data_IF_355926386390
#
_entry.id   IF_355926386390
#
_cell.length_a   1.000
_cell.length_b   1.000
_cell.length_c   1.000
_cell.angle_alpha   90.00
_cell.angle_beta   90.00
_cell.angle_gamma   90.00
#
_symmetry.space_group_name_H-M   'P 1'
#
loop_
_entity.id
_entity.type
_entity.pdbx_description
1 polymer ?
#
# COMPACT_ATOMS: atom_id res chain seq x y z
N UNK A 1 -19.01 -15.09 15.09
CA UNK A 1 -18.20 -14.98 13.93
C UNK A 1 -19.58 -13.78 12.75
N UNK A 2 -20.75 -14.78 12.77
CA UNK A 2 -21.35 -13.88 11.34
C UNK A 2 -21.95 -12.85 12.17
N UNK A 3 -22.13 -12.22 13.06
CA UNK A 3 -22.74 -11.08 13.83
C UNK A 3 -21.91 -10.09 13.96
N UNK A 4 -20.29 -10.60 14.12
CA UNK A 4 -19.51 -9.51 13.93
C UNK A 4 -19.03 -8.91 12.39
N UNK A 5 -19.18 -9.91 11.53
CA UNK A 5 -19.14 -9.37 10.19
C UNK A 5 -20.19 -8.24 9.62
N UNK A 6 -21.27 -8.92 9.94
CA UNK A 6 -22.62 -8.06 9.91
C UNK A 6 -22.86 -6.63 10.99
N UNK A 7 -22.08 -6.35 11.57
CA UNK A 7 -21.85 -5.03 12.31
C UNK A 7 -21.01 -4.03 11.68
N UNK A 8 -19.55 -4.66 11.38
CA UNK A 8 -18.79 -4.29 10.41
C UNK A 8 -19.39 -4.16 9.23
N UNK A 9 -19.88 -4.66 8.34
CA UNK A 9 -20.44 -4.42 6.96
C UNK A 9 -21.50 -3.39 7.42
N UNK A 10 -22.01 -3.22 8.33
CA UNK A 10 -22.77 -1.93 8.39
C UNK A 10 -22.48 -0.70 8.96
N UNK A 11 -21.60 -0.46 9.08
CA UNK A 11 -20.54 0.66 9.67
C UNK A 11 -19.29 1.11 8.61
N UNK A 12 -18.95 -0.18 7.84
CA UNK A 12 -18.53 0.05 6.78
C UNK A 12 -18.72 1.23 5.13
N UNK A 13 -20.03 1.39 5.30
CA UNK A 13 -20.87 1.91 4.17
C UNK A 13 -20.00 3.67 3.98
N UNK A 14 -20.05 3.87 5.17
CA UNK A 14 -19.75 5.44 5.13
C UNK A 14 -18.25 6.10 4.76
N UNK A 15 -17.35 4.33 4.49
CA UNK A 15 -15.82 4.86 4.31
C UNK A 15 -15.44 3.90 3.23
N UNK A 16 -16.34 4.01 2.18
CA UNK A 16 -16.13 3.18 1.24
C UNK A 16 -15.01 3.70 0.30
N UNK A 17 -14.74 4.87 0.26
CA UNK A 17 -13.93 5.87 -0.44
C UNK A 17 -12.36 5.03 0.06
N UNK A 18 -12.10 5.66 1.03
CA UNK A 18 -10.88 5.28 1.83
C UNK A 18 -10.54 4.04 2.13
N UNK A 19 -11.44 2.81 2.01
CA UNK A 19 -11.11 1.85 1.95
C UNK A 19 -10.63 1.47 0.17
N UNK A 20 -11.27 1.47 -0.33
CA UNK A 20 -11.30 1.60 -2.22
C UNK A 20 -10.10 2.21 -2.48
N UNK A 21 -9.26 3.17 -1.61
CA UNK A 21 -8.13 4.16 -1.83
C UNK A 21 -7.10 2.83 -1.14
N UNK A 22 -7.48 2.92 -0.20
CA UNK A 22 -6.13 1.98 0.67
C UNK A 22 -5.71 0.50 0.15
N UNK A 23 -7.19 0.25 -0.64
CA UNK A 23 -7.00 -0.94 -1.41
C UNK A 23 -6.40 -1.11 -2.60
N UNK A 24 -6.34 0.17 -3.61
CA UNK A 24 -5.58 0.75 -5.02
C UNK A 24 -4.33 1.12 -4.52
N UNK A 25 -3.80 1.68 -3.10
CA UNK A 25 -2.52 1.95 -2.91
C UNK A 25 -1.36 0.65 -2.62
N UNK A 26 -2.73 -0.29 -1.95
CA UNK A 26 -1.59 -1.59 -1.43
C UNK A 26 -0.96 -2.31 -2.74
N UNK A 27 -2.15 -2.20 -3.87
CA UNK A 27 -1.71 -2.97 -5.01
C UNK A 27 -0.83 -1.79 -5.74
N UNK A 28 -0.53 -0.50 -5.88
CA UNK A 28 0.43 0.10 -6.24
C UNK A 28 1.73 -0.48 -5.73
N UNK A 29 1.59 -0.60 -4.13
CA UNK A 29 2.84 -1.00 -2.90
C UNK A 29 3.25 -2.44 -3.75
N UNK A 30 1.96 -3.68 -4.06
CA UNK A 30 2.49 -4.73 -4.34
C UNK A 30 3.28 -4.44 -6.06
N UNK A 31 2.83 -3.64 -6.69
CA UNK A 31 3.17 -3.76 -8.37
C UNK A 31 4.58 -2.89 -8.43
N UNK A 32 4.87 -1.86 -7.07
CA UNK A 32 6.14 -1.54 -7.67
C UNK A 32 7.36 -2.25 -6.33
N UNK A 33 6.79 -3.32 -5.74
CA UNK A 33 7.81 -4.32 -4.93
C UNK A 33 8.18 -5.10 -5.95
N UNK A 34 7.24 -5.58 -6.95
CA UNK A 34 7.61 -6.74 -7.92
C UNK A 34 8.82 -5.93 -8.77
N UNK A 35 8.85 -4.52 -9.20
CA UNK A 35 9.15 -3.86 -10.54
C UNK A 35 10.32 -3.86 -9.77
N UNK A 36 10.54 -3.52 -8.46
CA UNK A 36 11.57 -2.79 -7.50
C UNK A 36 13.00 -4.22 -7.39
N UNK A 37 12.11 -5.21 -7.81
CA UNK A 37 12.40 -6.67 -7.70
C UNK A 37 13.81 -7.02 -8.63
N UNK A 38 12.71 -6.77 -9.72
CA UNK A 38 12.53 -6.93 -11.50
C UNK A 38 14.40 -6.21 -11.46
N UNK A 39 13.93 -5.08 -10.84
CA UNK A 39 15.24 -4.31 -11.48
C UNK A 39 16.53 -4.38 -10.73
N UNK A 40 16.40 -4.88 -9.70
CA UNK A 40 17.81 -5.79 -8.89
C UNK A 40 18.81 -6.43 -10.20
N UNK A 41 17.96 -7.29 -11.37
CA UNK A 41 18.89 -8.01 -11.73
C UNK A 41 19.77 -6.97 -12.85
N UNK A 42 19.15 -6.09 -13.88
CA UNK A 42 20.01 -5.31 -14.49
C UNK A 42 21.28 -4.69 -13.97
N UNK A 43 20.67 -3.93 -12.32
CA UNK A 43 21.79 -3.17 -11.90
C UNK A 43 23.10 -4.28 -11.42
N UNK A 44 22.95 -5.46 -11.07
CA UNK A 44 23.91 -6.37 -10.81
C UNK A 44 24.82 -6.97 -11.97
N UNK A 45 23.74 -7.23 -13.35
CA UNK A 45 24.58 -7.59 -14.51
C UNK A 45 25.39 -6.25 -14.83
N UNK A 46 24.98 -4.85 -14.54
CA UNK A 46 26.23 -3.80 -15.07
C UNK A 46 27.01 -4.07 -14.16
N UNK A 47 27.07 -4.43 -13.16
CA UNK A 47 28.26 -4.04 -11.67
C UNK A 47 28.92 -5.12 -11.85
N UNK A 48 28.67 -6.53 -12.07
CA UNK A 48 29.46 -7.10 -12.51
C UNK A 48 30.12 -7.53 -13.85
N UNK A 49 29.72 -6.83 -14.63
CA UNK A 49 30.11 -6.73 -16.20
C UNK A 49 29.34 -8.09 -17.34
N UNK A 50 28.26 -8.41 -16.54
CA UNK A 50 27.71 -9.86 -16.96
C UNK A 50 26.10 -9.62 -18.08
N UNK A 51 26.33 -8.44 -18.38
CA UNK A 51 25.62 -7.45 -19.50
C UNK A 51 25.95 -8.83 -20.61
N UNK A 52 24.49 -9.15 -20.83
CA UNK A 52 24.17 -10.21 -22.51
C UNK A 52 24.02 -8.84 -23.40
N UNK A 53 24.76 -8.48 -24.14
CA UNK A 53 24.93 -7.25 -24.89
C UNK A 53 23.94 -7.21 -26.05
N UNK A 54 22.81 -6.62 -25.69
CA UNK A 54 21.12 -6.80 -26.37
C UNK A 54 21.69 -5.92 -27.62
N UNK A 55 21.98 -6.51 -28.84
CA UNK A 55 22.49 -5.62 -30.16
C UNK A 55 20.99 -4.87 -30.88
N UNK A 56 19.94 -5.71 -31.07
CA UNK A 56 19.01 -5.49 -31.67
C UNK A 56 17.49 -5.53 -31.03
N UNK A 57 17.05 -4.38 -31.14
CA UNK A 57 16.17 -3.25 -31.07
C UNK A 57 14.69 -4.70 -31.25
N UNK A 58 13.99 -5.06 -30.25
CA UNK A 58 12.69 -5.90 -30.78
C UNK A 58 11.41 -5.33 -31.06
N UNK A 59 10.72 -5.01 -32.04
CA UNK A 59 9.80 -4.80 -31.96
C UNK A 59 8.05 -4.56 -30.93
N UNK A 60 8.21 -3.45 -30.56
CA UNK A 60 7.20 -2.76 -29.53
C UNK A 60 5.73 -3.68 -30.01
N UNK A 61 5.78 -4.74 -29.07
CA UNK A 61 4.50 -6.02 -29.04
C UNK A 61 4.40 -6.07 -27.84
N UNK A 62 3.50 -6.47 -27.13
CA UNK A 62 2.88 -6.52 -26.01
C UNK A 62 3.40 -8.03 -25.27
N UNK A 63 4.63 -8.02 -24.84
CA UNK A 63 5.41 -9.02 -24.33
C UNK A 63 6.50 -8.94 -23.58
N UNK A 64 6.22 -9.71 -22.52
CA UNK A 64 7.21 -9.51 -21.36
C UNK A 64 8.71 -9.65 -21.84
N UNK A 65 8.99 -10.18 -22.94
CA UNK A 65 10.09 -10.31 -23.49
C UNK A 65 10.76 -9.48 -24.36
N UNK A 66 9.72 -8.70 -25.34
CA UNK A 66 9.95 -7.38 -25.91
C UNK A 66 10.18 -6.06 -24.86
N UNK A 67 9.74 -6.03 -23.85
CA UNK A 67 9.84 -5.23 -22.92
C UNK A 67 11.39 -5.35 -22.57
N UNK A 68 11.75 -6.66 -22.13
CA UNK A 68 13.10 -6.91 -21.62
C UNK A 68 13.97 -6.42 -22.45
N UNK A 69 13.62 -7.26 -23.75
CA UNK A 69 14.85 -6.56 -24.52
C UNK A 69 14.90 -5.44 -24.95
N UNK A 70 14.25 -4.87 -24.85
CA UNK A 70 14.41 -3.32 -25.25
C UNK A 70 15.11 -2.42 -23.62
N UNK A 71 14.53 -2.86 -22.84
CA UNK A 71 15.20 -2.14 -21.80
C UNK A 71 16.84 -2.75 -21.60
N UNK A 72 17.04 -3.98 -21.63
CA UNK A 72 18.65 -4.06 -21.84
C UNK A 72 19.27 -3.39 -23.18
N UNK A 73 18.95 -3.41 -23.85
CA UNK A 73 19.07 -2.24 -24.96
C UNK A 73 19.79 -1.08 -25.00
N UNK A 74 18.57 -0.29 -24.40
CA UNK A 74 19.12 1.17 -24.02
C UNK A 74 20.22 1.20 -22.89
N UNK A 75 19.58 0.32 -22.02
CA UNK A 75 21.53 -0.07 -20.99
C UNK A 75 22.63 -0.18 -21.62
N UNK A 76 22.70 -1.12 -22.80
CA UNK A 76 23.68 -1.55 -23.54
C UNK A 76 24.34 -0.19 -24.40
N UNK A 77 23.23 0.74 -24.79
CA UNK A 77 23.77 1.57 -25.62
C UNK A 77 24.41 3.32 -24.66
N UNK A 78 23.80 3.21 -23.26
CA UNK A 78 24.17 3.50 -22.74
C UNK A 78 25.52 3.13 -22.05
N UNK A 79 25.53 2.24 -22.10
CA UNK A 79 27.18 1.39 -22.02
C UNK A 79 27.93 2.01 -22.33
N UNK A 80 27.76 1.54 -23.66
CA UNK A 80 28.89 1.61 -25.01
C UNK A 80 28.86 2.81 -25.21
N UNK A 81 28.09 4.68 -25.24
CA UNK A 81 28.46 5.42 -25.08
C UNK A 81 29.10 6.64 -24.28
N UNK A 82 28.76 5.98 -23.22
CA UNK A 82 29.06 6.80 -22.12
C UNK A 82 29.67 5.79 -20.99
N UNK A 83 30.31 4.55 -21.27
CA UNK A 83 30.76 4.06 -20.18
C UNK A 83 30.06 3.29 -19.11
N UNK A 84 30.04 1.79 -18.62
CA UNK A 84 29.64 1.23 -17.43
C UNK A 84 29.57 2.30 -16.32
N UNK A 85 30.27 3.05 -15.84
CA UNK A 85 30.06 3.73 -14.72
C UNK A 85 28.44 4.73 -14.62
N UNK A 86 28.26 5.41 -15.91
CA UNK A 86 27.54 6.11 -16.18
C UNK A 86 26.03 5.37 -16.21
N UNK A 87 26.20 3.89 -17.23
CA UNK A 87 25.11 3.51 -17.06
C UNK A 87 24.49 3.25 -15.78
N UNK A 88 25.48 2.77 -14.84
CA UNK A 88 25.23 2.30 -13.50
C UNK A 88 24.19 3.53 -12.33
N UNK A 89 25.10 4.84 -12.85
CA UNK A 89 24.17 5.76 -11.86
C UNK A 89 22.79 5.70 -12.61
N UNK A 90 22.61 5.96 -14.07
CA UNK A 90 21.20 6.43 -14.87
C UNK A 90 20.74 5.14 -14.28
N UNK A 91 20.77 3.76 -14.14
CA UNK A 91 20.08 2.90 -13.90
C UNK A 91 19.81 2.92 -12.24
N UNK A 92 20.45 2.86 -11.45
CA UNK A 92 20.49 3.37 -10.34
C UNK A 92 19.57 4.24 -9.38
N UNK A 93 19.12 5.37 -10.40
CA UNK A 93 18.35 6.63 -10.28
C UNK A 93 17.10 6.67 -10.64
N UNK A 94 16.78 5.97 -11.65
CA UNK A 94 15.40 5.07 -11.79
C UNK A 94 14.92 3.58 -10.48
N UNK A 95 15.57 3.34 -10.54
CA UNK A 95 16.10 2.34 -8.92
C UNK A 95 14.85 2.91 -7.97
N UNK A 96 15.82 3.92 -7.29
CA UNK A 96 15.85 5.02 -6.30
C UNK A 96 14.35 5.84 -6.62
N UNK A 97 14.11 6.21 -7.21
CA UNK A 97 12.96 6.82 -7.76
C UNK A 97 11.60 5.55 -7.47
N UNK A 98 11.58 4.38 -7.87
CA UNK A 98 10.52 3.10 -8.34
C UNK A 98 10.70 2.68 -6.58
N UNK A 99 12.09 2.77 -5.80
CA UNK A 99 11.53 2.11 -4.57
C UNK A 99 10.95 3.35 -3.74
N UNK A 100 11.12 4.85 -4.03
CA UNK A 100 10.60 5.74 -3.23
C UNK A 100 9.02 5.50 -3.78
N UNK A 101 8.48 5.45 -5.11
CA UNK A 101 6.95 5.18 -5.33
C UNK A 101 6.57 3.98 -4.39
N UNK A 102 7.71 3.13 -4.15
CA UNK A 102 6.68 1.63 -3.66
C UNK A 102 6.60 2.33 -2.31
N UNK A 103 7.65 2.78 -1.61
CA UNK A 103 7.57 3.31 0.06
C UNK A 103 6.63 4.05 0.03
N UNK A 104 6.35 5.06 -1.07
CA UNK A 104 5.03 6.35 -0.89
C UNK A 104 4.07 5.55 -0.90
N UNK A 105 3.43 4.75 -1.62
CA UNK A 105 2.57 3.56 -2.05
C UNK A 105 2.04 3.09 -1.00
N UNK A 106 3.05 2.37 -0.21
CA UNK A 106 2.75 1.84 1.26
C UNK A 106 2.33 2.54 2.17
N UNK A 107 3.04 3.67 2.10
CA UNK A 107 2.39 4.71 3.20
C UNK A 107 1.36 5.56 3.18
N UNK A 108 0.60 5.66 1.64
CA UNK A 108 -0.59 5.67 1.85
C UNK A 108 -1.53 4.96 1.90
N UNK A 109 -1.36 3.61 1.73
CA UNK A 109 -2.26 3.02 1.71
C UNK A 109 -2.31 2.52 3.42
N UNK A 110 -1.43 2.60 4.66
CA UNK A 110 -1.38 2.36 5.49
C UNK A 110 -2.20 3.76 6.33
N UNK A 111 -1.83 5.19 5.44
CA UNK A 111 -2.60 6.19 6.08
C UNK A 111 -4.24 6.23 5.92
N UNK A 112 -4.27 5.44 4.88
CA UNK A 112 -5.87 5.87 4.76
C UNK A 112 -6.56 4.38 5.45
N UNK A 113 -5.68 3.28 5.55
CA UNK A 113 -6.41 2.38 6.52
C UNK A 113 -5.97 2.35 7.84
N UNK A 114 -5.44 3.57 8.74
CA UNK A 114 -5.73 4.36 10.04
C UNK A 114 -6.53 5.34 10.13
N UNK A 115 -6.41 6.26 9.15
CA UNK A 115 -7.56 6.91 9.28
C UNK A 115 -8.79 6.42 9.29
N UNK A 116 -9.45 5.24 8.49
CA UNK A 116 -10.42 4.55 8.62
C UNK A 116 -10.77 3.87 10.03
N UNK A 117 -10.13 3.62 10.38
CA UNK A 117 -10.23 2.80 11.82
C UNK A 117 -10.09 3.67 12.70
N UNK A 118 -9.69 4.96 12.81
CA UNK A 118 -9.91 5.68 13.70
C UNK A 118 -11.56 6.44 13.84
N UNK A 119 -11.89 7.06 12.35
CA UNK A 119 -12.87 7.43 11.82
C UNK A 119 -14.13 6.53 12.28
N UNK A 120 -13.89 4.85 12.15
CA UNK A 120 -14.69 4.27 12.56
C UNK A 120 -15.46 3.77 14.10
N UNK A 121 -14.19 4.01 14.63
CA UNK A 121 -13.93 3.42 15.95
C UNK A 121 -14.03 5.22 16.99
N UNK A 122 -14.22 6.34 15.93
CA UNK A 122 -14.97 7.43 16.57
C UNK A 122 -16.53 7.07 16.51
N UNK A 123 -17.22 6.92 15.54
CA UNK A 123 -18.41 6.98 15.12
C UNK A 123 -19.00 5.73 15.73
N UNK A 124 -18.45 4.41 15.98
CA UNK A 124 -18.85 3.89 17.46
C UNK A 124 -19.37 4.40 18.48
N UNK A 125 -18.01 4.86 19.25
CA UNK A 125 -17.79 5.66 20.39
C UNK A 125 -19.01 6.25 20.95
N UNK A 126 -19.20 7.54 19.49
CA UNK A 126 -20.27 8.27 19.49
C UNK A 126 -21.78 7.69 19.26
N UNK A 127 -22.10 6.84 18.46
CA UNK A 127 -23.40 5.74 19.23
C UNK A 127 -23.69 4.89 20.51
N UNK A 128 -22.31 4.69 20.95
CA UNK A 128 -22.26 4.06 22.32
C UNK A 128 -23.10 5.55 23.02
N UNK A 129 -22.09 6.37 22.81
CA UNK A 129 -22.43 7.60 24.23
C UNK A 129 -24.16 8.39 23.87
N UNK A 130 -24.42 8.58 22.99
CA UNK A 130 -25.85 8.92 22.35
C UNK A 130 -26.60 7.58 22.86
N UNK A 131 -26.56 6.29 22.88
CA UNK A 131 -27.17 5.54 23.19
C UNK A 131 -26.81 5.65 25.18
N UNK A 132 -26.71 5.53 26.01
CA UNK A 132 -26.01 5.97 27.15
C UNK A 132 -27.00 7.11 27.66
N UNK A 133 -26.69 8.20 26.93
CA UNK A 133 -27.36 9.48 27.41
C UNK A 133 -29.25 9.14 27.07
N UNK A 134 -29.59 8.43 26.43
CA UNK A 134 -30.85 8.06 26.14
C UNK A 134 -31.94 6.86 26.94
N UNK A 135 -30.98 6.60 28.28
CA UNK A 135 -31.21 5.23 29.03
C UNK A 135 -32.16 5.95 30.05
N UNK A 136 -33.58 5.44 30.35
CA UNK A 136 -34.05 5.86 31.48
C UNK A 136 -33.29 5.46 33.00
N UNK A 137 -33.43 6.72 33.73
CA UNK A 137 -32.91 6.44 34.65
C UNK A 137 -32.63 5.10 36.01
N UNK A 138 -34.11 3.99 35.64
CA UNK A 138 -34.12 2.77 36.36
C UNK A 138 -32.81 1.67 35.57
N UNK A 139 -32.02 1.85 34.55
CA UNK A 139 -31.22 1.44 33.72
C UNK A 139 -30.05 1.47 34.79
N UNK A 140 -29.99 2.55 35.29
CA UNK A 140 -28.61 3.05 35.84
C UNK A 140 -28.66 2.66 37.43
N UNK A 141 -29.82 2.36 37.96
CA UNK A 141 -29.82 1.87 39.09
C UNK A 141 -29.43 0.43 39.18
N UNK A 142 -29.83 -0.15 38.17
CA UNK A 142 -29.35 -2.03 38.46
C UNK A 142 -27.50 -2.00 37.39
N UNK A 143 -27.29 -1.10 37.05
CA UNK A 143 -25.92 -1.56 36.34
C UNK A 143 -25.09 -0.92 37.63
N UNK A 144 -23.57 -1.29 37.92
CA UNK A 144 -22.30 -0.77 37.80
C UNK A 144 -21.91 0.57 37.35
N UNK A 145 -21.71 1.56 38.09
CA UNK A 145 -21.16 2.80 36.76
C UNK A 145 -20.10 2.79 36.14
N UNK A 146 -19.03 1.81 36.82
CA UNK A 146 -18.19 1.19 36.44
C UNK A 146 -18.01 0.14 35.20
N UNK A 147 -18.76 -0.58 35.34
CA UNK A 147 -18.98 -1.72 34.56
C UNK A 147 -18.90 -1.23 32.82
N UNK A 148 -20.28 0.17 32.84
CA UNK A 148 -20.70 1.12 32.15
C UNK A 148 -19.90 1.67 31.04
N UNK A 149 -18.99 2.43 32.20
CA UNK A 149 -17.35 3.12 31.46
C UNK A 149 -16.42 2.19 30.69
N UNK A 150 -16.74 0.80 31.71
CA UNK A 150 -15.64 -0.38 31.36
C UNK A 150 -15.75 -0.45 29.47
N UNK A 151 -17.16 -1.18 29.22
CA UNK A 151 -17.80 -1.46 28.10
C UNK A 151 -18.08 -0.25 27.18
N UNK A 152 -17.95 1.11 26.99
CA UNK A 152 -18.30 2.10 26.34
C UNK A 152 -16.48 2.91 26.06
N UNK A 153 -15.57 2.47 26.72
CA UNK A 153 -14.25 2.44 26.36
C UNK A 153 -13.27 1.31 26.08
N UNK A 154 -13.56 0.45 26.65
CA UNK A 154 -12.62 -0.96 26.67
C UNK A 154 -13.21 -1.61 25.29
N UNK A 155 -14.65 -2.29 25.08
CA UNK A 155 -14.87 -3.12 23.89
C UNK A 155 -15.07 -2.12 22.90
N UNK A 156 -14.29 -1.02 22.65
CA UNK A 156 -14.78 -0.13 21.57
C UNK A 156 -13.50 0.10 20.78
N UNK A 157 -12.27 -0.33 21.27
CA UNK A 157 -10.65 0.05 20.88
C UNK A 157 -10.43 -1.07 19.84
#
# INVERSE_FOLDING_TARGET
MKQIIQVILKYVPPYKKELMLSILFNLFSAVFTVFTFAFIQPVLDILFDNTTEVNQLMDWTMSMDALKNNLYYYITQIKVDMGADKALIFVGFFFVIGTMLKVGSAFMASYFTSLMRNNITRDIRTAVYAKIVSLPIPFFSDESKGDIMSRSTGDVG
#
